data_IF_329230123420
#
_entry.id   IF_329230123420
#
_cell.length_a   1.000
_cell.length_b   1.000
_cell.length_c   1.000
_cell.angle_alpha   90.00
_cell.angle_beta   90.00
_cell.angle_gamma   90.00
#
_symmetry.space_group_name_H-M   'P 1'
#
loop_
_entity.id
_entity.type
_entity.pdbx_description
1 polymer ?
#
# COMPACT_ATOMS: atom_id res chain seq x y z
N UNK A 1 6.04 36.15 -47.26
CA UNK A 1 5.84 34.29 -46.78
C UNK A 1 6.46 34.30 -45.51
N UNK A 2 5.84 35.22 -44.68
CA UNK A 2 4.51 35.03 -43.62
C UNK A 2 5.36 33.93 -42.01
N UNK A 3 5.39 34.98 -41.26
CA UNK A 3 5.60 34.21 -39.75
C UNK A 3 4.24 33.49 -39.14
N UNK A 4 3.43 33.45 -40.15
CA UNK A 4 2.32 33.09 -39.37
C UNK A 4 2.31 31.22 -40.15
N UNK A 5 3.15 30.90 -40.98
CA UNK A 5 3.50 29.32 -41.41
C UNK A 5 4.09 28.64 -40.20
N UNK A 6 5.01 29.55 -39.52
CA UNK A 6 5.99 28.98 -38.55
C UNK A 6 5.10 28.56 -37.43
N UNK A 7 4.40 29.33 -36.94
CA UNK A 7 3.43 29.67 -35.75
C UNK A 7 2.25 28.46 -36.24
N UNK A 8 1.29 28.28 -37.02
CA UNK A 8 0.41 26.97 -37.54
C UNK A 8 1.48 25.15 -37.60
N UNK A 9 3.06 25.59 -37.62
CA UNK A 9 3.14 24.28 -37.80
C UNK A 9 3.55 24.19 -35.47
N UNK A 10 4.46 25.16 -34.83
CA UNK A 10 4.33 24.67 -33.75
C UNK A 10 3.08 24.31 -32.93
N UNK A 11 2.06 25.05 -33.65
CA UNK A 11 1.17 24.35 -32.81
C UNK A 11 0.10 23.52 -33.06
N UNK A 12 0.59 22.65 -34.06
CA UNK A 12 -0.28 21.41 -35.40
C UNK A 12 1.01 20.44 -34.06
N UNK A 13 2.30 20.37 -34.13
CA UNK A 13 3.25 19.88 -33.19
C UNK A 13 2.41 19.29 -31.79
N UNK A 14 2.68 20.41 -31.26
CA UNK A 14 2.27 20.81 -29.98
C UNK A 14 0.78 20.04 -29.50
N UNK A 15 -0.39 20.37 -30.58
CA UNK A 15 -1.56 19.39 -30.73
C UNK A 15 -1.55 17.90 -30.91
N UNK A 16 -0.27 17.38 -31.65
CA UNK A 16 0.10 15.93 -31.97
C UNK A 16 0.96 15.63 -30.98
N UNK A 17 1.36 16.30 -29.98
CA UNK A 17 2.64 15.28 -28.82
C UNK A 17 1.24 15.56 -27.81
N UNK A 18 0.35 16.30 -27.57
CA UNK A 18 -0.02 16.68 -26.25
C UNK A 18 -1.89 15.55 -26.55
N UNK A 19 -2.32 15.25 -27.73
CA UNK A 19 -2.72 13.96 -28.42
C UNK A 19 -2.75 12.32 -28.07
N UNK A 20 -0.73 12.56 -28.07
CA UNK A 20 -0.54 11.38 -28.30
C UNK A 20 -0.26 11.09 -26.94
N UNK A 21 0.42 12.21 -25.81
CA UNK A 21 0.20 11.88 -24.20
C UNK A 21 -0.65 11.57 -23.62
N UNK A 22 -2.09 12.26 -23.90
CA UNK A 22 -3.46 11.92 -23.34
C UNK A 22 -3.90 10.63 -23.82
N UNK A 23 -3.22 9.73 -24.83
CA UNK A 23 -4.15 8.92 -25.58
C UNK A 23 -3.00 7.69 -24.60
N UNK A 24 -1.88 7.73 -24.08
CA UNK A 24 -1.05 6.87 -23.68
C UNK A 24 -1.64 6.49 -21.98
N UNK A 25 -1.77 7.60 -21.94
CA UNK A 25 -2.21 7.50 -20.11
C UNK A 25 -3.70 6.60 -19.90
N UNK A 26 -4.84 6.09 -21.00
CA UNK A 26 -5.83 6.29 -21.03
C UNK A 26 -6.23 4.51 -21.12
N UNK A 27 -4.63 3.99 -21.52
CA UNK A 27 -4.94 2.38 -22.19
C UNK A 27 -4.38 1.86 -21.20
N UNK A 28 -3.69 1.92 -19.77
CA UNK A 28 -3.40 0.99 -18.58
C UNK A 28 -4.61 0.46 -17.99
N UNK A 29 -5.03 1.21 -17.83
CA UNK A 29 -6.20 -0.01 -17.06
C UNK A 29 -7.75 0.46 -17.44
N UNK A 30 -8.53 -0.85 -18.33
CA UNK A 30 -9.62 -1.30 -18.34
C UNK A 30 -10.35 -1.74 -17.27
N UNK A 31 -11.42 -0.84 -17.33
CA UNK A 31 -12.51 -0.54 -16.09
C UNK A 31 -13.49 -1.77 -16.77
N UNK A 32 -13.26 -3.20 -16.23
CA UNK A 32 -14.35 -4.21 -16.71
C UNK A 32 -15.52 -4.26 -16.23
N UNK A 33 -16.55 -4.15 -17.08
CA UNK A 33 -17.54 -4.00 -16.73
C UNK A 33 -18.26 -5.35 -15.47
N UNK A 34 -18.68 -5.31 -14.64
CA UNK A 34 -19.01 -6.44 -13.89
C UNK A 34 -19.63 -7.84 -14.07
N UNK A 35 -19.24 -8.47 -14.95
CA UNK A 35 -19.79 -9.31 -15.56
C UNK A 35 -17.93 -10.38 -15.83
N UNK A 36 -17.52 -9.57 -15.99
CA UNK A 36 -16.07 -10.33 -16.45
C UNK A 36 -15.06 -10.55 -15.02
N UNK A 37 -15.27 -9.94 -13.68
CA UNK A 37 -14.53 -9.87 -12.72
C UNK A 37 -14.24 -11.52 -11.99
N UNK A 38 -14.95 -12.08 -12.50
CA UNK A 38 -14.81 -13.79 -12.04
C UNK A 38 -13.79 -14.39 -12.65
N UNK A 39 -12.93 -13.93 -13.82
CA UNK A 39 -11.96 -14.70 -13.80
C UNK A 39 -10.99 -13.40 -13.78
N UNK A 40 -10.66 -13.08 -13.10
CA UNK A 40 -9.64 -11.86 -12.93
C UNK A 40 -9.00 -12.55 -11.44
N UNK A 41 -9.58 -13.99 -10.96
CA UNK A 41 -9.08 -14.27 -9.66
C UNK A 41 -8.24 -15.44 -9.78
N UNK A 42 -6.85 -15.19 -9.24
CA UNK A 42 -5.83 -16.19 -9.48
C UNK A 42 -7.03 -17.47 -8.91
N UNK A 43 -6.48 -18.61 -9.67
CA UNK A 43 -7.43 -20.19 -9.41
C UNK A 43 -6.06 -20.49 -8.76
N UNK A 44 -6.45 -21.42 -7.49
CA UNK A 44 -5.78 -21.88 -6.51
C UNK A 44 -5.44 -23.00 -6.96
N UNK A 45 -3.71 -22.84 -6.62
CA UNK A 45 -2.36 -23.75 -7.13
C UNK A 45 -2.97 -24.96 -6.80
N UNK A 46 -2.22 -26.50 -7.13
CA UNK A 46 -2.88 -27.77 -6.35
C UNK A 46 -2.04 -28.07 -5.28
N UNK A 47 -1.09 -27.37 -4.65
CA UNK A 47 -0.51 -27.39 -4.12
C UNK A 47 -0.60 -26.34 -3.11
N UNK A 48 -1.08 -25.42 -3.41
CA UNK A 48 -1.12 -24.19 -1.84
C UNK A 48 -2.65 -24.67 -0.77
N UNK A 49 -2.40 -24.95 0.07
CA UNK A 49 -3.43 -25.18 0.94
C UNK A 49 -3.79 -23.47 1.32
N UNK A 50 -3.00 -22.82 1.77
CA UNK A 50 -3.65 -21.30 2.31
C UNK A 50 -3.31 -20.08 1.24
N UNK A 51 -4.42 -19.57 1.36
CA UNK A 51 -3.92 -18.22 0.66
C UNK A 51 -3.58 -17.04 1.11
N UNK A 52 -2.76 -16.21 0.42
CA UNK A 52 -2.28 -14.88 0.90
C UNK A 52 -3.27 -13.75 0.58
N UNK A 53 -3.03 -12.85 2.17
CA UNK A 53 -3.58 -11.11 1.13
C UNK A 53 -2.24 -10.78 1.08
N UNK A 54 -2.12 -9.79 0.04
CA UNK A 54 -0.94 -8.93 0.17
C UNK A 54 -1.29 -7.71 0.37
N UNK A 55 -1.35 -7.15 1.06
CA UNK A 55 -1.85 -5.63 1.85
C UNK A 55 -1.19 -4.78 1.80
N UNK A 56 -1.23 -3.80 0.94
CA UNK A 56 -0.33 -2.51 0.52
C UNK A 56 -1.12 -1.29 0.92
N UNK A 57 -0.08 -0.79 1.76
CA UNK A 57 -1.01 0.55 1.98
C UNK A 57 -0.51 2.04 1.05
N UNK A 58 -1.41 2.61 0.76
CA UNK A 58 -0.97 3.29 -0.98
C UNK A 58 -1.77 4.60 -0.41
N UNK A 59 -0.72 5.21 -1.08
CA UNK A 59 -1.28 6.69 -1.39
C UNK A 59 -0.30 7.57 -2.67
N UNK A 60 -0.76 8.19 -3.76
CA UNK A 60 0.14 8.85 -4.20
C UNK A 60 1.34 8.24 -4.51
N UNK A 61 1.59 6.68 -5.09
CA UNK A 61 2.98 5.72 -4.98
C UNK A 61 2.67 5.05 -6.48
N UNK A 62 1.54 5.76 -7.83
CA UNK A 62 1.34 4.95 -8.67
C UNK A 62 2.44 4.42 -9.35
N UNK A 63 3.90 4.99 -9.63
CA UNK A 63 5.02 4.85 -10.51
C UNK A 63 5.77 3.51 -9.64
N UNK A 64 5.35 3.78 -8.62
CA UNK A 64 6.25 2.02 -7.91
C UNK A 64 4.68 0.97 -8.12
N UNK A 65 3.72 1.69 -8.13
CA UNK A 65 2.50 0.48 -7.82
C UNK A 65 2.94 -0.36 -9.31
N UNK A 66 2.79 0.05 -10.28
CA UNK A 66 3.19 -0.18 -11.66
C UNK A 66 4.17 -1.13 -12.06
N UNK A 67 5.64 -0.94 -11.20
CA UNK A 67 6.54 -1.83 -11.15
C UNK A 67 6.51 -3.32 -10.19
N UNK A 68 5.54 -2.58 -8.73
CA UNK A 68 5.42 -3.54 -7.94
C UNK A 68 4.56 -4.80 -8.40
N UNK A 69 3.47 -4.54 -8.69
CA UNK A 69 2.49 -5.44 -9.17
C UNK A 69 3.19 -6.32 -9.70
N UNK A 70 3.55 -6.74 -11.19
CA UNK A 70 3.99 -7.32 -12.07
C UNK A 70 5.18 -8.13 -11.26
N UNK A 71 5.76 -7.34 -10.72
CA UNK A 71 6.97 -7.84 -10.19
C UNK A 71 6.59 -9.30 -8.84
N UNK A 72 5.86 -8.73 -8.33
CA UNK A 72 5.52 -9.31 -6.96
C UNK A 72 4.79 -10.34 -7.65
N UNK A 73 3.85 -10.34 -8.08
CA UNK A 73 2.69 -11.24 -8.90
C UNK A 73 3.62 -12.53 -9.66
N UNK A 74 4.88 -12.44 -10.61
CA UNK A 74 5.47 -13.29 -10.96
C UNK A 74 6.56 -13.78 -9.83
N UNK A 75 6.46 -13.26 -8.67
CA UNK A 75 7.77 -13.31 -7.59
C UNK A 75 6.87 -14.81 -6.46
N UNK A 76 5.81 -14.53 -6.62
CA UNK A 76 4.62 -15.45 -5.71
C UNK A 76 4.16 -16.16 -6.59
N UNK A 77 4.34 -15.90 -7.97
CA UNK A 77 3.64 -17.77 -8.94
C UNK A 77 4.85 -18.42 -9.07
N UNK A 78 6.22 -17.99 -8.80
CA UNK A 78 6.93 -18.97 -9.38
C UNK A 78 7.27 -19.67 -7.80
N UNK A 79 6.63 -19.43 -6.60
CA UNK A 79 6.49 -20.23 -5.57
C UNK A 79 5.64 -20.62 -5.68
N UNK A 80 4.34 -20.93 -6.26
CA UNK A 80 3.10 -21.83 -6.33
C UNK A 80 2.41 -20.85 -5.20
N UNK A 81 2.36 -19.64 -4.46
CA UNK A 81 1.82 -18.88 -3.83
C UNK A 81 0.37 -18.77 -4.03
N UNK A 82 -0.71 -19.37 -3.50
CA UNK A 82 -2.38 -18.63 -3.89
C UNK A 82 -2.20 -17.52 -3.15
N UNK A 83 -2.67 -16.02 -3.95
CA UNK A 83 -2.20 -14.91 -3.38
C UNK A 83 -3.26 -14.12 -4.01
N UNK A 84 -3.83 -12.94 -3.55
CA UNK A 84 -4.39 -12.22 -4.37
C UNK A 84 -3.92 -10.67 -3.58
N UNK A 85 -3.54 -9.79 -4.57
CA UNK A 85 -3.23 -8.28 -4.28
C UNK A 85 -4.23 -7.20 -3.99
N UNK A 86 -3.66 -6.78 -2.61
CA UNK A 86 -4.78 -5.39 -2.20
C UNK A 86 -4.43 -4.07 -2.21
N UNK A 87 -4.30 -3.23 -2.61
CA UNK A 87 -4.30 -1.82 -2.61
C UNK A 87 -5.18 -0.98 -1.88
N UNK A 88 -4.65 -0.66 -0.63
CA UNK A 88 -5.48 -0.24 0.44
C UNK A 88 -5.31 1.60 0.16
N UNK A 89 -5.89 2.20 -0.72
CA UNK A 89 -5.42 3.24 -1.19
C UNK A 89 -6.59 4.30 -0.01
N UNK A 90 -6.18 5.26 0.94
CA UNK A 90 -6.08 6.07 1.83
C UNK A 90 -6.35 7.46 0.94
N UNK A 91 -7.79 7.65 0.78
CA UNK A 91 -8.51 9.27 -0.43
C UNK A 91 -9.36 9.91 0.87
N UNK A 92 -8.83 9.90 2.35
CA UNK A 92 -8.94 11.21 2.86
C UNK A 92 -7.65 12.15 2.55
N UNK A 93 -8.12 13.35 3.78
CA UNK A 93 -6.89 14.39 3.55
C UNK A 93 -6.22 14.64 5.00
N UNK A 94 -6.47 13.59 5.64
CA UNK A 94 -5.54 12.96 7.30
C UNK A 94 -4.08 12.84 6.59
N UNK A 95 -3.56 13.01 7.27
CA UNK A 95 -1.72 12.26 7.04
C UNK A 95 -2.11 10.73 6.68
N UNK A 96 -0.81 10.08 5.62
CA UNK A 96 -1.22 8.52 5.62
C UNK A 96 -0.62 8.16 7.01
N UNK A 97 -1.54 7.00 7.25
CA UNK A 97 -1.78 5.79 8.07
C UNK A 97 -1.95 4.87 7.85
N UNK A 98 -0.21 3.97 7.67
CA UNK A 98 0.00 2.75 7.13
C UNK A 98 -0.54 1.99 7.95
N UNK A 99 -0.73 2.08 9.54
CA UNK A 99 -1.41 0.99 10.70
C UNK A 99 -2.63 0.53 9.76
N UNK A 100 -3.63 1.54 10.23
CA UNK A 100 -4.95 1.76 10.11
C UNK A 100 -5.26 1.40 8.70
N UNK A 101 -4.74 1.34 7.44
CA UNK A 101 -4.56 0.99 6.19
C UNK A 101 -4.53 -0.62 6.13
N UNK A 102 -3.41 -1.41 6.77
CA UNK A 102 -3.38 -2.67 6.98
C UNK A 102 -4.73 -3.28 7.53
N UNK A 103 -5.07 -2.49 9.19
CA UNK A 103 -6.33 -2.93 9.60
C UNK A 103 -7.19 -3.02 8.62
N UNK A 104 -7.68 -1.90 7.43
CA UNK A 104 -8.56 -1.48 7.19
C UNK A 104 -8.78 -3.16 5.37
N UNK A 105 -7.51 -3.42 5.19
CA UNK A 105 -6.92 -3.95 4.52
C UNK A 105 -7.28 -5.37 4.97
N UNK A 106 -7.08 -5.60 6.38
CA UNK A 106 -7.34 -6.91 6.78
C UNK A 106 -8.25 -7.17 6.86
N UNK A 107 -9.18 -6.84 7.34
CA UNK A 107 -11.13 -6.41 7.86
C UNK A 107 -11.67 -7.14 6.32
N UNK A 108 -11.16 -6.68 4.92
CA UNK A 108 -11.58 -6.89 3.92
C UNK A 108 -10.91 -8.24 3.06
N UNK A 109 -9.65 -8.69 3.39
CA UNK A 109 -9.30 -9.84 2.63
C UNK A 109 -9.70 -11.09 3.48
N UNK A 110 -10.26 -10.60 4.95
CA UNK A 110 -10.47 -11.87 5.56
C UNK A 110 -11.88 -12.44 5.92
N UNK A 111 -12.77 -11.65 5.23
CA UNK A 111 -14.11 -11.63 4.83
C UNK A 111 -14.44 -12.62 3.72
N UNK A 112 -15.72 -13.18 4.02
CA UNK A 112 -16.49 -13.62 3.05
C UNK A 112 -16.17 -14.72 2.55
N UNK A 113 -16.32 -15.76 1.53
CA UNK A 113 -15.97 -16.98 0.86
C UNK A 113 -14.80 -17.04 0.79
N UNK A 114 -14.45 -15.81 -0.05
CA UNK A 114 -12.92 -15.72 -0.31
C UNK A 114 -12.08 -15.63 0.38
N UNK A 115 -11.97 -15.81 1.50
CA UNK A 115 -10.81 -15.25 3.12
C UNK A 115 -9.59 -15.53 2.97
N UNK A 116 -8.79 -14.76 2.81
CA UNK A 116 -7.10 -15.28 3.12
C UNK A 116 -7.29 -15.93 4.64
N UNK A 117 -6.49 -16.60 4.73
CA UNK A 117 -5.51 -17.43 5.81
C UNK A 117 -4.57 -16.95 6.61
N UNK A 118 -4.05 -15.74 5.72
CA UNK A 118 -2.45 -14.81 6.52
C UNK A 118 -2.77 -13.53 5.32
N UNK A 119 -2.03 -12.61 5.79
CA UNK A 119 -1.51 -10.96 5.36
C UNK A 119 -0.25 -11.04 4.87
N UNK A 120 -0.01 -10.89 4.22
CA UNK A 120 1.54 -9.59 3.75
C UNK A 120 1.14 -7.78 4.41
N UNK A 121 1.90 -7.95 5.60
CA UNK A 121 2.09 -5.84 4.96
C UNK A 121 2.85 -5.73 4.54
N UNK A 122 2.88 -4.98 3.14
CA UNK A 122 4.06 -5.20 2.45
C UNK A 122 3.86 -3.44 1.68
N UNK A 123 5.01 -2.43 1.92
CA UNK A 123 5.30 -1.56 1.59
C UNK A 123 5.52 -1.54 0.23
N UNK A 124 5.44 -0.66 -1.17
CA UNK A 124 4.95 -0.92 -2.20
C UNK A 124 6.17 -0.60 -3.14
N UNK A 125 7.42 -0.20 -2.41
CA UNK A 125 8.64 0.46 -2.99
C UNK A 125 9.69 -0.55 -2.39
N UNK A 126 9.04 -1.58 -1.95
CA UNK A 126 10.55 -2.75 -1.38
C UNK A 126 10.68 -4.01 -2.20
N UNK A 127 10.90 -4.33 -3.28
CA UNK A 127 11.00 -5.58 -4.00
C UNK A 127 11.66 -6.83 -3.37
N UNK A 128 11.21 -8.48 -3.47
CA UNK A 128 12.33 -9.25 -3.35
C UNK A 128 12.68 -9.38 -4.68
N UNK A 129 14.51 -9.45 -4.15
CA UNK A 129 15.51 -10.12 -5.34
C UNK A 129 15.32 -12.01 -5.39
N UNK A 130 15.68 -12.13 -3.67
CA UNK A 130 15.99 -13.28 -3.72
C UNK A 130 15.08 -14.24 -3.61
N UNK A 131 14.59 -15.46 -4.14
CA UNK A 131 14.09 -16.17 -4.43
C UNK A 131 14.11 -17.08 -3.28
N UNK A 132 14.93 -17.39 -2.44
CA UNK A 132 14.77 -18.08 -1.64
C UNK A 132 13.91 -17.46 0.24
N UNK A 133 13.46 -16.10 -0.46
CA UNK A 133 12.65 -15.18 0.24
C UNK A 133 11.03 -15.93 0.56
N UNK A 134 10.71 -16.79 1.04
CA UNK A 134 9.82 -17.87 1.15
C UNK A 134 8.32 -16.93 1.60
N UNK A 135 7.11 -16.34 0.66
CA UNK A 135 6.00 -16.01 1.17
C UNK A 135 4.80 -16.91 1.57
N UNK A 136 5.41 -18.15 2.21
CA UNK A 136 4.68 -19.60 2.44
C UNK A 136 4.27 -18.93 4.19
N UNK A 137 2.78 -19.69 4.76
CA UNK A 137 2.14 -19.61 5.77
C UNK A 137 2.53 -19.50 7.08
N UNK A 138 2.54 -18.54 7.71
CA UNK A 138 3.57 -18.45 8.79
C UNK A 138 3.02 -19.00 10.16
N UNK A 139 3.45 -20.47 10.48
CA UNK A 139 2.86 -21.46 10.96
C UNK A 139 3.25 -21.10 12.86
N UNK A 140 4.56 -20.89 12.58
CA UNK A 140 5.23 -20.99 13.95
C UNK A 140 5.41 -19.56 14.58
N UNK A 141 4.49 -18.31 13.84
CA UNK A 141 4.54 -17.48 14.25
C UNK A 141 4.95 -16.35 13.16
N UNK A 142 4.51 -15.14 13.73
CA UNK A 142 4.57 -13.86 12.09
C UNK A 142 5.97 -14.06 11.97
N UNK A 143 6.58 -14.02 10.59
CA UNK A 143 7.44 -13.86 10.20
C UNK A 143 7.80 -12.32 9.12
N UNK A 144 8.76 -11.84 9.58
CA UNK A 144 9.43 -10.81 9.01
C UNK A 144 10.55 -10.87 7.94
N UNK A 145 10.12 -10.70 6.62
CA UNK A 145 11.22 -11.03 5.59
C UNK A 145 11.71 -9.70 4.92
N UNK A 146 11.45 -9.00 5.38
CA UNK A 146 12.35 -7.60 5.54
C UNK A 146 13.36 -7.05 6.58
N UNK A 147 13.69 -8.57 7.45
CA UNK A 147 14.80 -8.20 8.33
C UNK A 147 16.03 -7.63 8.24
N UNK A 148 16.33 -7.00 9.74
CA UNK A 148 17.15 -5.80 9.90
C UNK A 148 19.39 -6.25 8.77
N UNK A 149 19.18 -7.31 8.73
CA UNK A 149 20.30 -7.80 8.36
C UNK A 149 20.00 -8.01 7.05
N UNK A 150 18.78 -7.99 6.54
CA UNK A 150 18.22 -8.01 4.75
C UNK A 150 17.92 -6.80 4.37
N UNK A 151 17.37 -5.77 5.09
CA UNK A 151 16.31 -4.37 4.64
C UNK A 151 18.17 -3.23 4.25
N UNK A 152 17.71 -2.24 2.83
CA UNK A 152 18.92 -1.54 2.77
C UNK A 152 18.99 -0.26 3.76
N UNK A 153 17.90 -0.59 4.52
CA UNK A 153 17.80 1.27 4.91
C UNK A 153 17.86 0.73 6.71
N UNK A 154 17.11 -0.11 7.50
CA UNK A 154 17.32 -0.06 8.56
C UNK A 154 17.40 -1.52 9.62
N UNK A 155 18.52 -1.49 10.58
CA UNK A 155 18.83 -2.35 11.19
C UNK A 155 18.93 -2.77 12.32
N UNK A 156 17.90 -1.69 13.11
CA UNK A 156 17.82 -1.95 14.71
C UNK A 156 17.29 -3.47 14.91
N UNK A 157 17.54 -3.80 16.56
CA UNK A 157 17.23 -5.52 16.29
C UNK A 157 15.43 -5.68 16.13
N UNK A 158 15.03 -4.48 17.03
CA UNK A 158 13.27 -4.63 16.60
C UNK A 158 12.45 -3.92 15.71
N UNK A 159 13.23 -3.78 14.69
CA UNK A 159 12.59 -3.49 13.45
C UNK A 159 11.70 -4.82 12.77
N UNK A 160 10.26 -4.57 12.53
CA UNK A 160 9.21 -5.56 11.64
C UNK A 160 8.68 -4.56 10.61
N UNK A 161 9.23 -3.43 10.22
CA UNK A 161 8.97 -2.76 8.76
C UNK A 161 8.70 -3.47 7.60
N UNK A 162 8.52 -2.45 6.61
CA UNK A 162 8.26 -3.43 5.00
C UNK A 162 7.91 -4.40 4.58
N UNK A 163 8.01 -5.37 4.88
CA UNK A 163 7.52 -6.76 4.75
C UNK A 163 7.59 -8.22 6.04
N UNK A 164 6.17 -7.99 6.26
CA UNK A 164 6.28 -8.72 7.69
C UNK A 164 4.48 -9.71 7.15
N UNK A 165 4.68 -10.89 8.09
CA UNK A 165 3.73 -12.20 7.02
C UNK A 165 3.09 -12.22 8.28
N UNK A 166 1.97 -12.77 8.42
CA UNK A 166 1.24 -12.81 9.82
C UNK A 166 -0.28 -13.70 9.29
N UNK A 167 -0.59 -14.59 10.24
CA UNK A 167 -1.97 -15.67 10.00
C UNK A 167 -2.95 -14.86 10.48
N UNK A 168 -4.38 -14.88 9.90
CA UNK A 168 -5.28 -14.07 10.79
C UNK A 168 -5.67 -14.50 11.71
N UNK A 169 -5.50 -15.17 12.72
CA UNK A 169 -5.53 -15.81 14.36
C UNK A 169 -4.53 -14.69 14.64
N UNK A 170 -3.53 -15.04 14.20
CA UNK A 170 -2.43 -14.19 15.27
C UNK A 170 -2.17 -12.60 14.93
N UNK A 171 -3.14 -11.92 13.76
CA UNK A 171 -3.10 -10.96 13.84
C UNK A 171 -4.64 -10.21 14.51
N UNK A 172 -5.70 -11.28 14.71
CA UNK A 172 -6.66 -11.02 15.57
C UNK A 172 -6.22 -10.94 16.91
N UNK A 173 -5.33 -12.02 17.47
CA UNK A 173 -4.84 -12.06 18.55
C UNK A 173 -4.24 -10.53 19.47
N UNK A 174 -3.50 -10.09 18.76
CA UNK A 174 -2.87 -8.93 18.99
C UNK A 174 -3.85 -7.38 18.92
N UNK A 175 -4.86 -7.98 18.07
CA UNK A 175 -5.96 -6.62 17.85
C UNK A 175 -5.54 -5.64 16.81
N UNK A 176 -4.66 -6.65 16.14
CA UNK A 176 -4.07 -5.41 14.62
C UNK A 176 -3.28 -4.63 15.64
N UNK A 177 -3.12 -3.34 14.30
CA UNK A 177 -1.88 -2.20 14.69
C UNK A 177 -3.09 -1.43 15.47
N UNK A 178 -1.71 -0.63 15.81
CA UNK A 178 -2.82 0.37 16.34
C UNK A 178 -3.11 1.80 15.44
N UNK A 179 -4.02 2.68 15.82
CA UNK A 179 -4.61 3.84 14.68
C UNK A 179 -4.26 4.81 14.96
N UNK A 180 -3.17 4.89 15.80
CA UNK A 180 -2.93 6.13 16.47
C UNK A 180 -1.54 6.84 15.77
N UNK A 181 -1.30 6.36 14.60
CA UNK A 181 0.33 6.90 13.71
C UNK A 181 -0.14 7.27 12.47
N UNK A 182 -0.33 8.68 12.94
CA UNK A 182 -0.16 9.61 11.39
C UNK A 182 0.77 9.92 11.02
N UNK A 183 1.39 9.96 10.15
CA UNK A 183 2.48 10.29 9.23
C UNK A 183 3.56 9.50 9.54
N UNK A 184 5.05 9.72 9.35
CA UNK A 184 5.94 8.70 9.18
C UNK A 184 6.30 7.82 10.70
N UNK A 185 6.29 7.15 10.71
CA UNK A 185 7.23 6.22 11.57
C UNK A 185 6.45 6.03 13.13
N UNK A 186 7.15 4.70 13.78
CA UNK A 186 6.69 4.26 15.22
C UNK A 186 5.37 3.01 15.02
N UNK A 187 4.96 3.11 14.01
CA UNK A 187 3.62 2.06 13.95
C UNK A 187 4.26 0.46 13.75
N UNK A 188 4.86 0.47 13.21
CA UNK A 188 6.03 -0.95 13.49
C UNK A 188 6.58 -1.43 15.21
N UNK A 189 7.23 -0.21 14.86
CA UNK A 189 7.81 -0.51 16.79
C UNK A 189 6.60 -1.19 17.79
N UNK A 190 5.68 -0.31 17.55
CA UNK A 190 4.25 -0.69 18.54
C UNK A 190 3.97 -1.74 18.31
N UNK A 191 3.81 -2.34 16.77
CA UNK A 191 3.25 -3.47 16.12
C UNK A 191 4.28 -4.48 16.88
N UNK A 192 5.63 -4.72 16.80
CA UNK A 192 6.62 -5.22 17.45
C UNK A 192 6.28 -5.58 19.13
N UNK A 193 5.91 -4.57 20.08
CA UNK A 193 5.17 -4.62 20.95
C UNK A 193 4.30 -5.68 21.72
N UNK A 194 3.13 -5.49 20.12
CA UNK A 194 1.74 -6.00 20.52
C UNK A 194 1.97 -7.57 20.45
N UNK A 195 3.04 -8.01 19.28
CA UNK A 195 3.63 -9.25 18.80
C UNK A 195 4.17 -9.91 20.29
N UNK A 196 5.24 -9.38 21.04
CA UNK A 196 5.77 -9.92 22.29
C UNK A 196 4.29 -9.67 23.02
N UNK A 197 3.94 -9.14 23.76
CA UNK A 197 2.85 -9.21 24.35
C UNK A 197 1.74 -9.75 24.64
N UNK A 198 1.39 -10.35 22.88
CA UNK A 198 0.84 -11.65 22.65
C UNK A 198 1.22 -12.75 22.68
N UNK A 199 2.51 -12.94 23.10
CA UNK A 199 3.35 -14.66 23.07
C UNK A 199 3.83 -14.89 21.99
N UNK A 200 4.08 -13.81 20.69
CA UNK A 200 4.12 -14.26 19.57
C UNK A 200 5.65 -14.51 19.23
N UNK A 201 6.47 -15.27 18.65
CA UNK A 201 7.38 -15.10 18.44
C UNK A 201 8.03 -15.17 16.70
N UNK A 202 8.88 -13.64 16.76
CA UNK A 202 8.53 -12.84 15.31
C UNK A 202 9.94 -13.72 14.98
N UNK A 203 9.47 -14.89 13.67
CA UNK A 203 10.44 -15.28 12.54
C UNK A 203 11.17 -14.55 11.46
N UNK A 204 12.72 -14.70 11.26
CA UNK A 204 13.47 -14.13 10.35
C UNK A 204 14.31 -15.03 9.31
N UNK A 205 14.16 -15.08 8.39
CA UNK A 205 14.71 -15.66 7.32
C UNK A 205 16.34 -15.83 7.60
N UNK A 206 16.99 -17.01 7.43
CA UNK A 206 17.99 -16.85 8.19
C UNK A 206 19.24 -17.60 6.63
N UNK A 207 20.62 -18.04 7.17
CA UNK A 207 21.29 -18.56 5.71
C UNK A 207 20.79 -18.14 4.47
N UNK A 208 20.37 -16.62 4.15
CA UNK A 208 20.48 -16.54 2.66
C UNK A 208 21.99 -16.16 2.06
N UNK A 209 21.88 -16.17 0.71
CA UNK A 209 23.11 -16.13 0.24
C UNK A 209 23.44 -14.27 -0.17
N UNK A 210 22.21 -13.69 0.41
CA UNK A 210 22.19 -12.16 -0.13
C UNK A 210 22.00 -11.36 0.91
N UNK A 211 22.11 -10.08 1.20
CA UNK A 211 22.62 -9.67 2.37
C UNK A 211 21.71 -8.26 2.53
N UNK A 212 22.12 -6.69 3.23
CA UNK A 212 21.46 -5.48 3.02
C UNK A 212 21.16 -4.86 1.11
N UNK A 213 22.60 -4.98 0.71
CA UNK A 213 22.42 -4.70 -0.72
C UNK A 213 21.81 -5.24 -2.31
N UNK A 214 21.36 -6.23 -1.70
CA UNK A 214 20.81 -7.53 -2.64
C UNK A 214 19.88 -8.19 -2.67
N UNK A 215 19.11 -7.82 -1.19
CA UNK A 215 17.81 -8.75 -0.69
C UNK A 215 16.56 -8.53 -1.51
N UNK A 216 16.85 -7.03 -1.44
CA UNK A 216 15.78 -6.53 -2.04
C UNK A 216 16.27 -4.64 -2.75
N UNK A 217 15.02 -4.56 -3.87
CA UNK A 217 15.24 -3.19 -4.16
C UNK A 217 14.39 -2.35 -3.42
N UNK A 218 14.86 -1.57 -2.89
CA UNK A 218 14.23 -0.37 -2.20
C UNK A 218 14.35 0.97 -3.15
N UNK A 219 13.06 1.28 -3.60
CA UNK A 219 13.30 2.45 -5.02
C UNK A 219 12.02 3.52 -4.02
N UNK A 220 12.81 4.32 -3.82
CA UNK A 220 11.67 5.53 -3.13
C UNK A 220 11.96 6.78 -3.79
N UNK A 221 11.27 7.39 -4.53
CA UNK A 221 10.88 7.82 -5.47
C UNK A 221 11.77 9.72 -4.66
N UNK A 222 12.58 10.23 -4.53
CA UNK A 222 13.21 11.10 -4.06
C UNK A 222 12.55 12.23 -3.63
N UNK A 223 12.11 12.68 -4.41
CA UNK A 223 10.71 13.92 -4.60
C UNK A 223 9.54 13.45 -3.57
N UNK A 224 9.30 12.45 -3.34
CA UNK A 224 8.26 11.98 -2.15
C UNK A 224 8.96 11.95 -0.46
N UNK A 225 8.96 13.30 -0.12
CA UNK A 225 9.48 13.23 1.25
C UNK A 225 8.68 12.06 2.24
N UNK A 226 9.20 11.61 3.18
CA UNK A 226 8.73 11.11 4.74
C UNK A 226 8.47 12.56 4.69
N UNK A 227 6.97 11.89 5.83
CA UNK A 227 6.04 12.92 6.57
C UNK A 227 6.31 12.75 8.22
N UNK A 228 7.80 13.77 8.16
CA UNK A 228 8.32 13.68 9.53
C UNK A 228 8.02 14.53 10.49
N UNK A 229 6.75 15.01 9.95
CA UNK A 229 6.42 16.30 10.86
C UNK A 229 5.69 15.59 12.26
N UNK A 230 5.84 16.40 13.02
CA UNK A 230 5.55 16.54 14.65
C UNK A 230 4.64 17.67 15.32
N UNK A 231 3.70 17.37 15.23
CA UNK A 231 2.54 18.56 16.33
C UNK A 231 1.89 17.90 17.47
N UNK A 232 1.60 18.84 18.46
CA UNK A 232 0.74 18.71 19.47
C UNK A 232 1.47 18.12 20.03
N UNK A 233 1.30 17.15 21.14
CA UNK A 233 1.97 16.38 21.92
C UNK A 233 2.27 14.76 21.31
N UNK A 234 2.26 14.60 19.85
CA UNK A 234 2.09 13.69 19.32
C UNK A 234 3.81 12.61 19.26
N UNK A 235 4.98 13.12 19.70
CA UNK A 235 6.30 12.75 20.12
C UNK A 235 5.98 12.17 21.37
N UNK A 236 5.38 12.50 22.33
CA UNK A 236 5.22 11.72 23.56
C UNK A 236 4.05 10.95 23.72
N UNK A 237 3.11 11.06 22.62
CA UNK A 237 1.93 9.93 22.60
C UNK A 237 2.22 8.61 21.70
N UNK A 238 2.98 8.85 20.38
CA UNK A 238 3.31 7.87 19.95
C UNK A 238 4.82 6.69 20.49
N UNK A 239 4.64 6.99 21.19
CA UNK A 239 6.15 6.45 22.06
C UNK A 239 5.55 5.78 23.39
N UNK A 240 4.64 6.13 23.46
CA UNK A 240 3.23 4.71 24.51
C UNK A 240 2.97 4.06 23.74
N UNK A 241 2.59 2.54 24.65
CA UNK A 241 1.91 1.17 24.07
C UNK A 241 0.56 1.69 24.11
N UNK A 242 -0.01 1.57 23.04
CA UNK A 242 -1.39 1.68 22.56
C UNK A 242 -2.82 0.60 23.05
N UNK A 243 -2.77 0.63 24.27
CA UNK A 243 -3.85 -0.22 24.46
C UNK A 243 -5.07 0.16 24.27
N UNK A 244 -5.55 0.75 23.80
CA UNK A 244 -6.97 1.46 23.39
C UNK A 244 -7.37 0.66 22.00
N UNK A 245 -6.16 1.75 21.04
CA UNK A 245 -7.07 1.25 19.55
C UNK A 245 -6.20 0.19 19.27
N UNK A 246 -6.52 -0.40 17.98
CA UNK A 246 -6.75 -1.65 17.46
C UNK A 246 -7.16 -2.08 16.15
N UNK A 247 -7.68 -3.02 15.41
CA UNK A 247 -8.10 -3.73 14.87
C UNK A 247 -9.51 -3.63 14.94
N UNK A 248 -10.35 -3.70 16.13
CA UNK A 248 -11.85 -3.54 16.37
C UNK A 248 -12.38 -2.19 16.93
N UNK A 249 -11.53 -1.18 16.67
CA UNK A 249 -11.79 0.08 17.14
C UNK A 249 -11.57 0.93 15.91
N UNK A 250 -10.78 -0.18 14.69
CA UNK A 250 -10.65 0.94 13.67
C UNK A 250 -11.91 1.68 13.01
N UNK A 251 -12.49 2.84 13.06
CA UNK A 251 -13.37 3.37 12.20
C UNK A 251 -12.95 4.02 11.05
N UNK A 252 -13.67 3.65 9.77
CA UNK A 252 -13.33 3.91 8.58
C UNK A 252 -14.31 3.58 7.01
N UNK A 253 -15.00 4.25 6.61
CA UNK A 253 -15.66 3.62 5.23
C UNK A 253 -14.91 3.27 3.96
N UNK A 254 -15.28 2.13 3.41
CA UNK A 254 -14.45 1.52 2.41
C UNK A 254 -15.82 1.98 1.03
N UNK A 255 -15.29 3.72 0.23
CA UNK A 255 -15.59 4.04 -0.22
C UNK A 255 -16.21 3.55 -1.86
N UNK A 256 -15.07 2.54 -2.33
CA UNK A 256 -15.49 2.02 -3.43
C UNK A 256 -14.64 0.99 -3.09
N UNK A 257 -14.31 -0.21 -4.58
CA UNK A 257 -13.90 -1.61 -4.40
C UNK A 257 -13.45 -1.52 -5.85
N UNK A 258 -12.47 -1.52 -6.74
CA UNK A 258 -12.38 -1.51 -8.28
C UNK A 258 -11.81 -2.30 -8.33
N UNK A 259 -11.26 -3.37 -9.19
CA UNK A 259 -10.54 -5.04 -9.68
C UNK A 259 -9.86 -3.97 -11.29
N UNK A 260 -8.69 -3.81 -11.24
CA UNK A 260 -8.00 -4.05 -12.52
C UNK A 260 -6.96 -5.11 -12.43
N UNK A 261 -6.31 -5.07 -13.90
CA UNK A 261 -5.06 -5.67 -14.37
C UNK A 261 -4.21 -4.61 -14.57
N UNK A 262 -3.03 -4.26 -13.92
CA UNK A 262 -1.73 -4.03 -14.09
C UNK A 262 -0.78 -5.11 -15.53
N UNK A 263 -0.60 -4.46 -16.49
CA UNK A 263 0.39 -4.59 -17.54
C UNK A 263 -0.73 -5.78 -18.16
N UNK A 264 -1.92 -5.69 -18.07
CA UNK A 264 -3.00 -6.97 -18.72
C UNK A 264 -2.73 -8.02 -18.08
N UNK A 265 -2.24 -8.62 -16.88
CA UNK A 265 -1.64 -10.06 -16.46
C UNK A 265 -1.99 -10.37 -15.19
N UNK A 266 -1.63 -8.55 -14.37
CA UNK A 266 -1.61 -9.17 -13.14
C UNK A 266 -2.68 -8.34 -12.22
N UNK A 267 -3.35 -9.26 -11.81
CA UNK A 267 -4.87 -8.72 -11.31
C UNK A 267 -4.41 -8.31 -9.47
N UNK A 268 -5.32 -6.93 -9.56
CA UNK A 268 -4.95 -6.53 -8.12
C UNK A 268 -6.60 -5.84 -7.68
N UNK A 269 -7.07 -5.76 -6.93
CA UNK A 269 -8.14 -5.03 -5.83
C UNK A 269 -7.71 -3.74 -5.00
N UNK A 270 -8.15 -2.72 -5.82
CA UNK A 270 -8.21 -1.57 -5.20
C UNK A 270 -9.29 -1.18 -3.73
N UNK A 271 -8.74 -0.66 -3.05
CA UNK A 271 -9.66 -0.57 -1.73
C UNK A 271 -9.79 1.03 -1.88
N UNK A 272 -10.47 1.65 -2.10
CA UNK A 272 -10.51 3.15 -1.63
C UNK A 272 -11.32 3.43 -0.07
N UNK A 273 -10.68 4.04 0.38
CA UNK A 273 -10.60 3.91 2.15
C UNK A 273 -10.66 4.96 2.82
N UNK A 274 -11.22 5.58 2.88
CA UNK A 274 -11.48 6.78 3.77
C UNK A 274 -11.54 6.50 5.64
N UNK A 275 -10.56 6.77 6.08
CA UNK A 275 -10.21 6.83 6.94
C UNK A 275 -10.97 7.77 8.16
N UNK A 276 -11.56 7.76 9.36
CA UNK A 276 -11.59 8.72 10.36
C UNK A 276 -10.76 8.95 11.57
N UNK A 277 -10.51 10.53 11.66
CA UNK A 277 -9.60 10.83 12.85
C UNK A 277 -10.27 11.53 14.16
N UNK A 278 -10.57 10.98 15.21
CA UNK A 278 -10.51 11.58 16.36
C UNK A 278 -10.10 12.68 16.62
N UNK A 279 -9.87 13.84 16.57
CA UNK A 279 -8.84 14.96 16.48
C UNK A 279 -8.98 15.32 18.07
N UNK A 280 -9.65 15.01 18.97
CA UNK A 280 -9.61 14.67 20.45
C UNK A 280 -8.17 13.77 20.71
N UNK A 281 -8.62 12.56 20.16
CA UNK A 281 -7.32 11.75 20.97
C UNK A 281 -5.95 11.60 20.35
N UNK A 282 -6.14 12.25 18.43
CA UNK A 282 -5.01 12.14 17.76
C UNK A 282 -4.91 13.19 17.06
N UNK A 283 -5.11 14.19 17.28
CA UNK A 283 -4.88 15.89 16.68
C UNK A 283 -4.11 15.69 15.82
N UNK A 284 -2.75 14.86 15.53
CA UNK A 284 -1.71 15.36 14.41
C UNK A 284 -1.93 14.26 13.48
N UNK A 285 -3.51 13.97 13.30
CA UNK A 285 -3.71 13.46 12.20
C UNK A 285 -4.05 14.37 10.68
N UNK A 286 -4.22 16.04 11.70
CA UNK A 286 -3.68 17.25 10.78
C UNK A 286 -3.00 17.82 11.58
N UNK A 287 -1.61 18.28 10.85
CA UNK A 287 -1.04 19.19 11.61
C UNK A 287 -1.35 21.02 10.88
N UNK A 288 -0.81 21.74 11.76
CA UNK A 288 -1.24 23.08 11.33
C UNK A 288 -0.18 23.56 10.27
N UNK A 289 -0.55 24.05 8.85
CA UNK A 289 0.41 24.47 8.16
C UNK A 289 0.36 23.65 7.28
N UNK A 290 0.68 22.18 7.01
CA UNK A 290 0.40 21.17 6.16
C UNK A 290 -0.85 21.34 5.27
N UNK A 291 -0.40 22.28 4.07
CA UNK A 291 -1.36 21.74 2.84
C UNK A 291 -2.14 20.41 2.47
N UNK A 292 -3.60 20.24 2.55
CA UNK A 292 -3.72 19.08 1.69
C UNK A 292 -3.12 18.38 0.91
N UNK A 293 -2.99 17.11 0.53
CA UNK A 293 -2.22 16.27 -0.43
C UNK A 293 -3.71 16.78 -1.66
N UNK A 294 -2.99 17.97 -2.15
CA UNK A 294 -3.73 17.91 -3.67
C UNK A 294 -4.02 16.47 -4.28
N UNK A 295 -5.39 15.90 -4.16
CA UNK A 295 -5.91 15.46 -5.12
C UNK A 295 -5.88 16.24 -6.15
N UNK A 296 -5.32 15.45 -6.87
CA UNK A 296 -5.70 15.98 -8.31
C UNK A 296 -7.36 15.90 -9.02
N UNK A 297 -8.18 16.86 -8.41
CA UNK A 297 -9.47 16.74 -9.24
C UNK A 297 -9.47 17.55 -9.97
N UNK A 298 -8.51 17.28 -11.21
CA UNK A 298 -8.62 18.29 -12.58
C UNK A 298 -10.53 17.51 -13.29
N UNK A 299 -11.33 17.83 -12.76
CA UNK A 299 -12.68 17.78 -13.51
C UNK A 299 -13.89 18.16 -12.00
N UNK A 300 -13.82 19.41 -12.44
CA UNK A 300 -15.33 20.57 -12.14
C UNK A 300 -14.49 22.06 -12.08
N UNK A 301 -14.51 22.53 -13.50
CA UNK A 301 -14.46 23.67 -14.00
C UNK A 301 -14.16 24.19 -15.20
N UNK A 302 -15.00 23.84 -15.83
CA UNK A 302 -15.71 24.35 -17.42
C UNK A 302 -16.99 24.44 -17.69
N UNK A 303 -17.70 25.49 -16.83
CA UNK A 303 -19.08 25.63 -17.46
C UNK A 303 -19.72 26.94 -17.15
N UNK A 304 -19.22 27.86 -17.25
CA UNK A 304 -19.68 29.48 -17.12
C UNK A 304 -18.48 30.01 -17.84
N UNK A 305 -18.68 31.09 -18.64
CA UNK A 305 -18.45 31.92 -19.78
C UNK A 305 -18.26 31.64 -20.51
N UNK A 306 -18.47 32.32 -21.81
CA UNK A 306 -19.97 33.51 -22.26
C UNK A 306 -20.29 33.56 -23.37
N UNK A 307 -21.72 34.21 -22.93
CA UNK A 307 -22.24 35.05 -24.37
C UNK A 307 -21.20 36.41 -24.14
N UNK A 308 -20.56 36.51 -25.61
CA UNK A 308 -20.89 38.01 -26.30
C UNK A 308 -21.03 37.85 -27.48
N UNK A 309 -21.91 38.93 -28.22
CA UNK A 309 -22.08 39.12 -29.60
C UNK A 309 -21.83 38.15 -30.89
#
# INVERSE_FOLDING_TARGET
>A
MSRSLLKSCELLIVLTVTTFFFSWCLLIAFETDGKSTRNLVQRRPKNSLYKLGVIVPFRDRFDELLEFVPHLQMFLNNQSVWHQIYIVNQIDDYRFNRASLINAGFLFATSGSESCDYIAMHDVDLLPLNQQLRYSFPAAGPLHLAAPHLHPKYHYKTFVGGILLISKDHFIQVNGMSNKYWGWGLEDDEFYVRLKQGGLTIHRPGNLSTGINNTFRHFHNPRRKRDYLKCFNQRESTRKRDRITGLNTLQYSLVSTRSFLVDHSAPVTVLNVRLSCDEKLTPWCKCPGKKPSLQTNKDKNEGKSGKVS
#
